data_IF_592478607007
#
_entry.id   IF_592478607007
#
_cell.length_a   1.000
_cell.length_b   1.000
_cell.length_c   1.000
_cell.angle_alpha   90.00
_cell.angle_beta   90.00
_cell.angle_gamma   90.00
#
_symmetry.space_group_name_H-M   'P 1'
#
loop_
_entity.id
_entity.type
_entity.pdbx_description
1 polymer ?
#
# COMPACT_ATOMS: atom_id res chain seq x y z
N UNK A 1 -35.71 34.36 -66.83
CA UNK A 1 -35.05 34.18 -65.54
C UNK A 1 -35.34 33.45 -64.41
N UNK A 2 -35.02 32.40 -63.53
CA UNK A 2 -35.11 31.30 -62.60
C UNK A 2 -34.53 30.67 -63.10
N UNK A 3 -32.94 30.30 -62.62
CA UNK A 3 -32.70 28.82 -62.42
C UNK A 3 -33.37 28.10 -61.12
N UNK A 4 -33.59 27.03 -61.13
CA UNK A 4 -34.14 26.19 -59.61
C UNK A 4 -32.72 25.38 -59.77
N UNK A 5 -32.36 25.88 -58.02
CA UNK A 5 -31.42 24.91 -57.72
C UNK A 5 -31.79 23.75 -56.74
N UNK A 6 -31.28 22.32 -56.56
CA UNK A 6 -31.93 21.72 -55.76
C UNK A 6 -30.78 21.75 -54.74
N UNK A 7 -31.07 21.62 -53.46
CA UNK A 7 -30.40 21.82 -52.09
C UNK A 7 -30.16 20.45 -51.69
N UNK A 8 -29.15 19.29 -51.91
CA UNK A 8 -28.96 18.13 -51.27
C UNK A 8 -28.24 18.40 -49.89
N UNK A 9 -29.41 18.10 -48.87
CA UNK A 9 -28.90 18.23 -47.66
C UNK A 9 -27.81 16.28 -47.69
N UNK A 10 -26.42 16.41 -47.02
CA UNK A 10 -25.94 15.70 -46.43
C UNK A 10 -25.63 15.63 -45.13
N UNK A 11 -26.31 14.96 -44.44
CA UNK A 11 -26.40 14.43 -43.15
C UNK A 11 -25.04 13.69 -43.38
N UNK A 12 -23.59 14.33 -42.74
CA UNK A 12 -22.42 13.52 -42.15
C UNK A 12 -22.84 13.20 -40.67
N UNK A 13 -23.33 11.50 -40.59
CA UNK A 13 -23.16 11.45 -39.22
C UNK A 13 -21.74 11.03 -39.22
N UNK A 14 -21.02 11.98 -38.02
CA UNK A 14 -19.34 11.65 -37.74
C UNK A 14 -19.99 10.27 -36.90
N UNK A 15 -19.03 9.29 -37.32
CA UNK A 15 -19.23 7.52 -36.01
C UNK A 15 -17.75 8.19 -35.40
N UNK A 16 -18.12 8.85 -33.97
CA UNK A 16 -17.19 8.67 -33.18
C UNK A 16 -16.81 7.81 -32.51
N UNK A 17 -15.11 7.22 -33.13
CA UNK A 17 -14.89 5.93 -32.02
C UNK A 17 -15.08 5.85 -30.89
N UNK A 18 -15.90 5.32 -30.30
CA UNK A 18 -15.98 4.97 -28.87
C UNK A 18 -14.51 4.11 -28.51
N UNK A 19 -13.16 4.37 -27.96
CA UNK A 19 -12.23 4.19 -27.31
C UNK A 19 -12.78 2.92 -26.05
N UNK A 20 -12.96 1.70 -26.12
CA UNK A 20 -13.14 1.08 -25.23
C UNK A 20 -11.91 0.91 -24.52
N UNK A 21 -11.90 2.13 -23.55
CA UNK A 21 -10.50 1.57 -22.84
C UNK A 21 -10.28 0.42 -22.27
N UNK A 22 -9.26 -0.10 -22.76
CA UNK A 22 -8.94 -1.71 -22.20
C UNK A 22 -8.41 -1.47 -20.61
N UNK A 23 -8.90 -1.95 -19.97
CA UNK A 23 -9.17 -1.60 -18.27
C UNK A 23 -7.62 -2.59 -18.11
N UNK A 24 -6.48 -1.67 -18.53
CA UNK A 24 -4.93 -2.46 -18.36
C UNK A 24 -4.88 -2.52 -17.22
N UNK A 25 -4.91 -3.24 -16.28
CA UNK A 25 -4.49 -3.24 -14.66
C UNK A 25 -3.16 -2.67 -14.64
N UNK A 26 -2.39 -1.22 -13.94
CA UNK A 26 -1.88 -1.18 -13.83
C UNK A 26 -0.62 -1.72 -13.08
N UNK A 27 0.18 -2.30 -13.26
CA UNK A 27 1.34 -3.02 -12.71
C UNK A 27 2.40 -1.81 -11.64
N UNK A 28 2.57 -2.52 -10.64
CA UNK A 28 3.02 -1.61 -9.65
C UNK A 28 4.11 -2.84 -8.82
N UNK A 29 5.46 -2.75 -8.41
CA UNK A 29 6.48 -3.10 -7.91
C UNK A 29 5.74 -2.88 -6.42
N UNK A 30 6.20 -3.51 -5.24
CA UNK A 30 6.59 -3.62 -4.32
C UNK A 30 7.72 -4.52 -3.45
N UNK A 31 8.11 -3.91 -3.09
CA UNK A 31 9.52 -4.59 -1.98
C UNK A 31 9.01 -5.55 -1.22
N UNK A 32 9.57 -7.01 -1.41
CA UNK A 32 9.14 -7.90 -0.42
C UNK A 32 9.31 -8.08 0.43
N UNK A 33 11.09 -7.51 0.52
CA UNK A 33 11.73 -7.58 1.90
C UNK A 33 11.27 -5.92 2.41
N UNK A 34 11.01 -5.76 3.54
CA UNK A 34 11.33 -4.09 4.24
C UNK A 34 12.34 -4.13 4.45
N UNK A 35 13.13 -3.11 3.71
CA UNK A 35 14.48 -2.55 4.61
C UNK A 35 15.71 -3.10 3.16
N UNK A 36 14.98 -2.94 1.56
CA UNK A 36 16.14 -3.32 0.83
C UNK A 36 16.93 -2.18 0.76
N UNK A 37 18.19 -2.29 1.10
CA UNK A 37 18.83 -1.12 1.09
C UNK A 37 19.52 -0.91 -0.48
N UNK A 38 18.18 0.59 -0.72
CA UNK A 38 18.50 0.96 -1.52
C UNK A 38 19.81 2.45 -1.46
N UNK A 39 20.30 2.39 -2.50
CA UNK A 39 21.45 3.55 -1.84
C UNK A 39 20.87 4.84 -1.08
N UNK A 40 21.30 5.28 0.01
CA UNK A 40 20.77 6.41 0.85
C UNK A 40 19.65 6.07 2.00
N UNK A 41 19.62 4.32 1.97
CA UNK A 41 18.67 4.21 2.94
C UNK A 41 19.18 2.50 3.89
N UNK A 42 20.04 2.42 5.03
CA UNK A 42 19.92 1.40 5.38
C UNK A 42 19.18 1.16 6.31
N UNK A 43 19.05 -0.19 6.29
CA UNK A 43 18.46 -1.03 7.51
C UNK A 43 18.70 -2.20 8.22
N UNK A 44 18.68 -1.98 9.13
CA UNK A 44 19.36 -3.42 10.72
C UNK A 44 17.90 -3.48 11.25
N UNK A 45 16.68 -4.30 10.52
CA UNK A 45 15.83 -5.01 11.61
C UNK A 45 16.10 -5.67 12.69
N UNK A 46 15.53 -5.90 13.55
CA UNK A 46 14.91 -7.21 14.58
C UNK A 46 14.27 -7.55 13.86
N UNK A 47 14.61 -9.01 13.88
CA UNK A 47 13.24 -9.68 14.00
C UNK A 47 11.76 -9.20 14.16
N UNK A 48 11.26 -8.38 13.70
CA UNK A 48 9.78 -7.83 13.65
C UNK A 48 8.98 -9.43 14.19
N UNK A 49 8.42 -9.05 15.21
CA UNK A 49 7.24 -10.11 16.03
C UNK A 49 6.36 -10.37 14.77
N UNK A 50 5.44 -11.58 14.70
CA UNK A 50 4.34 -12.02 13.76
C UNK A 50 4.48 -11.75 12.81
N UNK A 51 5.48 -11.77 11.88
CA UNK A 51 5.84 -11.99 10.84
C UNK A 51 5.14 -10.65 9.76
N UNK A 52 5.32 -9.56 10.33
CA UNK A 52 4.78 -8.39 10.18
C UNK A 52 4.63 -8.23 8.15
N UNK A 53 5.80 -7.97 8.27
CA UNK A 53 6.51 -7.37 6.89
C UNK A 53 6.13 -8.46 5.58
N UNK A 54 5.86 -9.99 5.99
CA UNK A 54 5.44 -10.87 5.16
C UNK A 54 4.15 -10.81 4.91
N UNK A 55 3.27 -10.65 5.93
CA UNK A 55 1.88 -10.64 6.23
C UNK A 55 1.54 -9.22 5.37
N UNK A 56 2.28 -8.53 5.40
CA UNK A 56 1.53 -7.02 5.20
C UNK A 56 2.28 -6.79 3.61
N UNK A 57 3.28 -7.37 2.83
CA UNK A 57 2.97 -7.90 1.28
C UNK A 57 2.31 -8.51 0.66
N UNK A 58 1.95 -9.88 1.42
CA UNK A 58 0.70 -10.74 0.64
C UNK A 58 -0.41 -9.37 0.88
N UNK A 59 -1.00 -8.99 1.97
CA UNK A 59 -2.29 -8.37 1.76
C UNK A 59 -2.26 -7.22 0.88
N UNK A 60 -0.72 -6.69 0.98
CA UNK A 60 -1.60 -5.71 -0.40
C UNK A 60 -1.24 -6.50 -2.08
N UNK A 61 -0.71 -6.90 -1.91
CA UNK A 61 -0.93 -8.19 -3.33
C UNK A 61 -2.40 -8.62 -3.93
N UNK A 62 -2.66 -9.19 -2.55
CA UNK A 62 -3.95 -9.19 -2.42
C UNK A 62 -5.34 -8.28 -2.86
N UNK A 63 -4.89 -7.15 -2.33
CA UNK A 63 -5.67 -6.03 -2.02
C UNK A 63 -5.70 -5.17 -3.49
N UNK A 64 -4.75 -4.97 -3.92
CA UNK A 64 -4.32 -4.25 -5.20
C UNK A 64 -5.08 -4.86 -6.77
N UNK A 65 -5.18 -6.49 -6.31
CA UNK A 65 -5.86 -7.06 -7.24
C UNK A 65 -7.23 -6.56 -7.37
N UNK A 66 -7.86 -6.38 -6.00
CA UNK A 66 -9.55 -5.72 -6.00
C UNK A 66 -9.55 -4.20 -6.29
N UNK A 67 -8.57 -3.61 -6.56
CA UNK A 67 -8.88 -2.06 -7.00
C UNK A 67 -8.63 -2.01 -8.66
N UNK A 68 -7.96 -2.61 -9.20
CA UNK A 68 -7.49 -2.71 -11.02
C UNK A 68 -5.83 -2.45 -11.07
N UNK A 69 -5.42 -3.22 -9.67
CA UNK A 69 -3.99 -3.14 -9.80
C UNK A 69 -3.23 -4.66 -9.67
N UNK A 70 -2.21 -4.67 -10.26
CA UNK A 70 -1.08 -5.85 -10.72
C UNK A 70 -0.26 -5.44 -9.55
N UNK A 71 -0.24 -5.77 -8.36
CA UNK A 71 1.33 -5.93 -7.51
C UNK A 71 2.24 -6.71 -7.38
N UNK A 72 2.89 -6.67 -7.76
CA UNK A 72 4.23 -7.79 -8.23
C UNK A 72 5.37 -7.80 -6.97
N UNK A 73 5.52 -8.42 -6.09
CA UNK A 73 6.66 -8.32 -5.17
C UNK A 73 7.86 -9.05 -5.60
N UNK A 74 9.31 -7.71 -5.43
CA UNK A 74 10.28 -7.56 -6.12
C UNK A 74 11.23 -7.61 -4.95
N UNK A 75 12.24 -8.11 -4.79
CA UNK A 75 13.09 -8.57 -4.07
C UNK A 75 14.94 -8.53 -4.72
N UNK A 76 14.81 -7.66 -6.23
CA UNK A 76 16.32 -7.34 -6.74
C UNK A 76 16.07 -5.93 -7.09
N UNK A 77 17.17 -4.99 -6.83
CA UNK A 77 17.17 -3.68 -7.31
C UNK A 77 17.19 -3.40 -8.72
N UNK A 78 17.32 -4.13 -9.67
CA UNK A 78 17.11 -4.32 -10.67
C UNK A 78 15.99 -3.92 -11.65
N UNK A 79 15.10 -4.24 -11.11
CA UNK A 79 13.28 -4.24 -11.53
C UNK A 79 12.92 -2.52 -11.07
N UNK A 80 13.47 -2.26 -9.62
CA UNK A 80 13.81 -0.99 -9.16
C UNK A 80 14.15 -0.26 -9.99
N UNK A 81 15.17 -0.37 -9.86
CA UNK A 81 15.61 1.11 -11.15
C UNK A 81 15.72 1.69 -12.58
N UNK A 82 14.24 0.24 -13.11
CA UNK A 82 13.87 0.51 -14.48
C UNK A 82 13.02 1.52 -14.78
N UNK A 83 13.23 2.66 -13.51
CA UNK A 83 12.07 3.45 -13.68
C UNK A 83 10.87 4.01 -14.51
N UNK A 84 9.96 2.83 -15.31
CA UNK A 84 9.40 3.07 -16.00
C UNK A 84 8.08 2.39 -14.89
N UNK A 85 8.45 1.27 -14.23
CA UNK A 85 7.36 0.78 -14.24
C UNK A 85 7.45 1.16 -11.81
N UNK A 86 6.41 1.75 -11.51
CA UNK A 86 5.99 2.38 -10.44
C UNK A 86 6.74 1.71 -9.71
N UNK A 87 7.15 2.11 -8.56
CA UNK A 87 7.49 0.85 -7.10
C UNK A 87 6.93 1.58 -5.82
N UNK A 88 5.92 0.83 -5.46
CA UNK A 88 5.79 1.31 -3.81
C UNK A 88 6.64 0.48 -2.99
N UNK A 89 7.32 1.54 -2.21
CA UNK A 89 8.53 1.41 -1.07
C UNK A 89 7.73 1.28 0.36
N UNK A 90 7.63 0.15 0.73
CA UNK A 90 7.31 0.62 2.56
C UNK A 90 8.62 0.11 3.44
N UNK A 91 8.71 1.24 4.48
CA UNK A 91 8.75 0.74 5.91
C UNK A 91 8.20 0.97 7.00
N UNK A 92 8.32 0.21 7.84
CA UNK A 92 8.22 0.00 9.08
C UNK A 92 8.62 1.11 10.46
N UNK A 93 7.80 1.82 10.72
CA UNK A 93 8.50 3.23 11.10
C UNK A 93 8.65 2.52 12.71
N UNK A 94 7.30 2.31 13.21
CA UNK A 94 7.24 2.15 14.56
C UNK A 94 6.05 0.55 14.94
N UNK A 95 6.42 -0.57 15.63
CA UNK A 95 5.60 -1.32 16.60
C UNK A 95 5.48 -1.14 17.78
N UNK A 96 4.59 -0.46 18.07
CA UNK A 96 4.63 -0.64 19.91
C UNK A 96 3.55 -1.24 20.44
N UNK A 97 3.70 -2.11 20.81
CA UNK A 97 3.10 -2.80 21.85
C UNK A 97 3.12 -2.64 23.27
N UNK A 98 3.35 -1.42 23.91
CA UNK A 98 3.14 -1.16 24.91
C UNK A 98 4.28 -0.03 25.20
N UNK A 99 4.48 0.78 26.63
CA UNK A 99 5.51 1.62 27.29
C UNK A 99 6.97 1.01 26.83
N UNK A 100 7.31 -0.22 26.93
CA UNK A 100 8.27 -1.51 27.68
C UNK A 100 8.50 -2.27 26.19
N UNK A 101 7.98 -1.95 25.15
CA UNK A 101 7.82 -2.77 24.08
C UNK A 101 7.68 -2.14 22.68
N UNK A 102 8.36 -1.56 22.35
CA UNK A 102 8.25 -0.24 21.15
C UNK A 102 9.54 -1.18 20.03
N UNK A 103 8.91 -1.42 19.32
CA UNK A 103 10.36 -1.58 17.79
C UNK A 103 10.20 -0.48 16.96
N UNK A 104 11.28 -0.26 16.18
CA UNK A 104 11.53 0.67 15.44
C UNK A 104 12.25 2.55 15.61
N UNK A 105 12.00 3.24 15.22
CA UNK A 105 12.97 4.27 14.91
C UNK A 105 12.47 5.15 15.87
N UNK A 106 10.99 5.16 15.82
CA UNK A 106 10.37 6.41 16.73
C UNK A 106 9.50 5.05 18.18
N UNK A 107 9.59 6.18 19.36
CA UNK A 107 9.05 5.71 20.61
C UNK A 107 8.52 6.72 21.18
N UNK A 108 7.58 7.57 20.75
CA UNK A 108 7.16 8.63 22.19
C UNK A 108 6.26 8.51 22.05
N UNK A 109 5.39 7.57 21.46
CA UNK A 109 3.79 6.57 21.33
C UNK A 109 3.27 5.93 22.10
N UNK A 110 2.93 5.46 23.12
CA UNK A 110 2.68 4.45 23.82
C UNK A 110 1.62 3.34 24.00
N UNK A 111 0.67 4.08 22.66
CA UNK A 111 -0.74 2.69 22.43
C UNK A 111 -0.19 2.10 21.23
N UNK A 112 -0.59 0.59 21.26
CA UNK A 112 -0.29 -0.55 20.66
C UNK A 112 -0.39 0.13 19.33
N UNK A 113 0.21 0.06 18.57
CA UNK A 113 -0.04 0.64 16.79
C UNK A 113 1.21 -0.07 15.74
N UNK A 114 0.73 -0.53 14.63
CA UNK A 114 1.74 -0.52 13.50
C UNK A 114 1.73 0.86 12.77
N UNK A 115 2.47 1.17 12.78
CA UNK A 115 3.28 2.57 11.81
C UNK A 115 4.18 2.37 10.41
N UNK A 116 3.63 2.44 8.93
CA UNK A 116 3.95 2.23 8.34
C UNK A 116 4.69 3.72 7.41
N UNK A 117 5.30 3.96 6.81
CA UNK A 117 5.96 4.96 5.88
C UNK A 117 5.94 4.05 4.09
N UNK A 118 4.80 4.99 3.52
CA UNK A 118 4.66 4.08 2.17
C UNK A 118 4.96 5.39 1.35
N UNK A 119 6.06 5.09 0.42
CA UNK A 119 6.29 5.78 -1.02
C UNK A 119 6.14 5.15 -2.60
N UNK A 120 5.55 5.75 -3.02
CA UNK A 120 5.79 5.33 -4.75
C UNK A 120 6.71 6.05 -5.48
N UNK A 121 6.93 5.62 -5.95
CA UNK A 121 8.81 5.92 -6.60
C UNK A 121 8.75 5.70 -8.10
N UNK A 122 8.59 6.78 -9.23
CA UNK A 122 8.22 6.81 -10.65
C UNK A 122 9.22 7.54 -11.46
N UNK A 123 10.46 6.91 -11.62
CA UNK A 123 11.62 8.09 -12.18
C UNK A 123 12.18 8.39 -10.89
N UNK A 124 12.40 9.72 -11.01
CA UNK A 124 12.38 11.17 -10.07
C UNK A 124 11.40 11.23 -8.96
N UNK A 125 10.23 11.03 -9.40
CA UNK A 125 9.28 11.70 -8.33
C UNK A 125 9.12 10.57 -7.43
N UNK A 126 9.33 11.15 -6.09
CA UNK A 126 8.70 10.30 -4.75
C UNK A 126 7.36 10.78 -3.90
N UNK A 127 6.59 10.30 -3.91
CA UNK A 127 5.23 10.53 -2.79
C UNK A 127 5.50 9.45 -1.53
N UNK A 128 5.55 10.53 -0.63
CA UNK A 128 5.01 9.53 0.34
C UNK A 128 3.96 9.52 1.26
N UNK A 129 3.60 8.70 2.24
CA UNK A 129 2.23 9.10 3.06
C UNK A 129 2.56 8.01 4.30
N UNK A 130 2.33 8.43 5.18
CA UNK A 130 2.37 7.56 6.34
C UNK A 130 0.75 6.82 7.21
N UNK A 131 0.96 5.64 6.86
CA UNK A 131 -0.19 4.80 7.49
C UNK A 131 0.20 4.76 8.59
N UNK A 132 -1.19 4.45 9.69
CA UNK A 132 -1.51 3.72 11.29
C UNK A 132 -1.98 2.98 11.02
N UNK A 133 -2.65 2.05 11.78
CA UNK A 133 -3.29 1.16 12.45
C UNK A 133 -3.07 0.76 13.99
N UNK A 134 -4.24 0.77 14.84
CA UNK A 134 -4.41 0.82 15.93
C UNK A 134 -4.14 -1.36 16.21
N UNK A 135 -3.65 -1.86 16.87
CA UNK A 135 -3.21 -3.25 17.28
C UNK A 135 -5.07 -3.29 18.43
N UNK A 136 -5.30 -2.24 19.67
CA UNK A 136 -5.81 -2.73 20.37
C UNK A 136 -6.52 -1.46 20.56
N UNK A 137 -8.16 -1.22 20.76
CA UNK A 137 -8.90 0.10 20.91
C UNK A 137 -8.60 -0.27 22.63
N UNK A 138 -8.51 0.99 23.42
CA UNK A 138 -8.51 0.85 25.03
C UNK A 138 -9.72 -0.16 25.42
N UNK A 139 -10.74 -0.37 25.28
CA UNK A 139 -11.60 -1.11 25.97
C UNK A 139 -11.52 -2.76 25.70
N UNK A 140 -10.85 -3.05 24.78
CA UNK A 140 -10.23 -4.34 24.51
C UNK A 140 -8.66 -4.96 25.23
N UNK A 141 -8.27 -3.91 26.32
CA UNK A 141 -6.96 -4.09 26.83
C UNK A 141 -7.45 -4.69 28.50
N UNK A 142 -7.62 -5.97 28.24
CA UNK A 142 -8.32 -6.27 29.99
C UNK A 142 -6.84 -6.07 31.24
N UNK A 143 -6.59 -5.49 32.11
CA UNK A 143 -5.25 -6.47 32.50
C UNK A 143 -4.73 -7.47 32.68
N UNK A 144 -4.03 -7.55 31.79
CA UNK A 144 -2.98 -8.85 31.90
C UNK A 144 -1.67 -8.74 32.65
N UNK A 145 -1.47 -10.07 32.83
CA UNK A 145 0.21 -10.05 33.32
C UNK A 145 1.01 -10.80 32.45
N UNK A 146 0.80 -10.80 30.93
CA UNK A 146 1.56 -11.24 29.80
C UNK A 146 1.31 -10.43 28.63
N UNK A 147 2.18 -9.74 28.40
CA UNK A 147 2.23 -9.03 27.06
C UNK A 147 1.50 -9.65 25.60
N UNK A 148 1.33 -11.26 25.62
CA UNK A 148 1.28 -11.67 24.69
C UNK A 148 -0.25 -11.94 24.52
N UNK A 149 -0.88 -11.49 25.81
CA UNK A 149 -2.11 -12.08 26.42
C UNK A 149 -2.77 -10.52 26.98
N UNK A 150 -3.74 -10.40 24.85
CA UNK A 150 -4.64 -9.51 25.30
C UNK A 150 -5.69 -9.52 25.99
N UNK A 151 -6.04 -11.09 26.75
CA UNK A 151 -6.95 -11.15 27.27
C UNK A 151 -8.23 -11.85 26.22
N UNK A 152 -9.18 -12.83 27.05
CA UNK A 152 -9.75 -14.22 26.68
C UNK A 152 -10.00 -14.14 25.23
N UNK A 153 -9.55 -13.43 23.90
CA UNK A 153 -9.97 -13.50 22.96
C UNK A 153 -9.31 -13.55 21.65
N UNK A 154 -7.94 -12.87 22.13
CA UNK A 154 -6.95 -12.45 20.83
C UNK A 154 -5.55 -12.39 21.17
N UNK A 155 -4.76 -13.11 20.75
CA UNK A 155 -3.03 -13.04 21.19
C UNK A 155 -2.88 -11.27 19.89
N UNK A 156 -1.68 -10.74 20.34
CA UNK A 156 -1.22 -9.85 19.70
C UNK A 156 -0.62 -9.88 18.37
N UNK A 157 -0.55 -11.13 18.14
CA UNK A 157 -0.02 -11.89 16.44
C UNK A 157 -1.54 -11.64 15.93
N UNK A 158 -2.73 -12.20 16.32
CA UNK A 158 -4.01 -12.04 15.68
C UNK A 158 -4.51 -10.40 15.63
N UNK A 159 -4.64 -9.92 16.62
CA UNK A 159 -4.34 -8.12 16.81
C UNK A 159 -3.88 -7.60 15.34
N UNK A 160 -2.72 -7.88 15.70
CA UNK A 160 -1.60 -7.28 14.41
C UNK A 160 -1.97 -7.55 13.42
N UNK A 161 -2.44 -8.84 13.05
CA UNK A 161 -2.82 -9.25 11.94
C UNK A 161 -4.63 -8.65 11.22
N UNK A 162 -5.30 -8.44 12.17
CA UNK A 162 -6.24 -7.39 11.96
C UNK A 162 -5.90 -5.82 11.34
N UNK A 163 -4.96 -5.36 12.42
CA UNK A 163 -4.47 -3.83 11.76
C UNK A 163 -3.92 -3.87 10.47
N UNK A 164 -2.80 -5.33 9.91
CA UNK A 164 -2.39 -5.44 8.77
C UNK A 164 -3.10 -5.38 7.64
N UNK A 165 -4.72 -5.75 7.58
CA UNK A 165 -5.12 -5.72 6.99
C UNK A 165 -6.07 -4.81 6.55
N UNK A 166 -6.31 -3.80 7.91
CA UNK A 166 -6.86 -2.39 7.53
C UNK A 166 -5.75 -1.45 6.90
N UNK A 167 -4.30 -1.43 7.32
CA UNK A 167 -3.06 -1.03 6.72
C UNK A 167 -2.95 -0.91 5.17
N UNK A 168 -3.34 -2.52 4.81
CA UNK A 168 -2.90 -2.88 3.30
C UNK A 168 -3.91 -1.97 2.60
N UNK A 169 -5.53 -2.09 3.14
CA UNK A 169 -6.63 -1.22 2.24
C UNK A 169 -5.99 0.17 2.15
N UNK A 170 -5.41 0.52 3.34
CA UNK A 170 -5.73 2.23 3.28
C UNK A 170 -4.34 2.73 2.33
N UNK A 171 -3.03 1.74 2.45
CA UNK A 171 -2.14 1.92 1.72
C UNK A 171 -2.56 1.91 -0.24
N UNK A 172 -3.40 0.70 -0.43
CA UNK A 172 -4.26 0.72 -2.39
C UNK A 172 -4.98 1.52 -2.21
N UNK A 173 -5.75 2.51 -1.25
CA UNK A 173 -6.28 3.13 -1.68
C UNK A 173 -5.63 4.78 -1.92
N UNK A 174 -4.68 4.87 -0.96
CA UNK A 174 -3.97 5.92 -0.69
C UNK A 174 -2.83 6.02 -2.36
N UNK A 175 -2.50 4.32 -2.58
CA UNK A 175 -1.61 4.45 -3.89
C UNK A 175 -2.19 4.65 -5.68
N UNK A 176 -3.72 3.67 -5.48
CA UNK A 176 -4.37 3.63 -6.54
C UNK A 176 -4.28 4.38 -7.62
N UNK A 177 -5.03 6.00 -7.19
CA UNK A 177 -4.75 7.32 -8.39
C UNK A 177 -3.26 7.69 -8.51
N UNK A 178 -2.00 7.26 -7.94
CA UNK A 178 -1.01 7.92 -8.40
C UNK A 178 -0.05 6.83 -9.25
N UNK A 179 -0.90 5.32 -9.18
CA UNK A 179 -0.34 4.82 -10.01
C UNK A 179 -1.09 4.44 -11.48
N UNK A 180 -2.39 4.93 -11.55
CA UNK A 180 -3.28 5.12 -12.56
C UNK A 180 -2.86 5.70 -13.50
#
# INVERSE_FOLDING_TARGET
MNKLLPLTLICLSAFTPVLIASEQNSLVYVNQNFGFNVPGYNYAQAELPCEIDKNLVELLVKDSAKSGLTMEPVNTTEKVNNGTIPVLLIDIEQLALGKDFSFGTKTEDNLPKVQVTAAILRGEDLQTAKHTCAIAVLNELTPSSNILDLGVNYSICSATKKCLKDLSKDIVEWASPLVK
#
